data_IF_824135024151
#
_entry.id   IF_824135024151
#
_cell.length_a   1.000
_cell.length_b   1.000
_cell.length_c   1.000
_cell.angle_alpha   90.00
_cell.angle_beta   90.00
_cell.angle_gamma   90.00
#
_symmetry.space_group_name_H-M   'P 1'
#
loop_
_entity.id
_entity.type
_entity.pdbx_description
1 polymer ?
#
# COMPACT_ATOMS: atom_id res chain seq x y z
N UNK A 1 2.82 -6.88 28.44
CA UNK A 1 2.36 -7.77 27.62
C UNK A 1 2.74 -7.61 26.72
N UNK A 2 3.90 -8.19 25.95
CA UNK A 2 4.91 -8.08 24.72
C UNK A 2 3.83 -8.04 23.51
N UNK A 3 3.51 -7.07 22.98
CA UNK A 3 2.48 -6.92 21.67
C UNK A 3 3.06 -8.04 20.74
N UNK A 4 2.12 -9.19 20.55
CA UNK A 4 2.85 -10.50 19.31
C UNK A 4 2.04 -10.05 18.11
N UNK A 5 3.23 -9.16 16.85
CA UNK A 5 2.38 -9.04 15.75
C UNK A 5 2.71 -9.94 14.54
N UNK A 6 1.01 -10.17 14.16
CA UNK A 6 0.69 -11.63 13.33
C UNK A 6 1.29 -11.07 11.75
N UNK A 7 1.87 -11.91 10.83
CA UNK A 7 2.07 -11.86 9.54
C UNK A 7 0.86 -12.35 8.88
N UNK A 8 0.89 -11.42 7.49
CA UNK A 8 -0.18 -11.59 6.80
C UNK A 8 0.37 -11.94 5.53
N UNK A 9 0.00 -12.75 4.37
CA UNK A 9 -1.57 -13.72 4.97
C UNK A 9 -1.66 -14.65 5.76
N UNK A 10 -2.10 -14.29 6.71
CA UNK A 10 -2.72 -15.57 7.43
C UNK A 10 -2.79 -16.94 6.76
N UNK A 11 -2.33 -18.07 7.39
CA UNK A 11 -2.12 -19.62 6.68
C UNK A 11 -2.92 -20.35 7.32
N UNK A 12 -4.52 -20.53 7.07
CA UNK A 12 -5.17 -21.57 8.22
C UNK A 12 -4.35 -22.92 8.28
N UNK A 13 -3.53 -23.10 7.38
CA UNK A 13 -3.31 -24.65 7.10
C UNK A 13 -2.37 -25.29 8.49
N UNK A 14 -1.56 -24.00 9.02
CA UNK A 14 -0.38 -24.56 10.18
C UNK A 14 -0.92 -24.18 11.50
N UNK A 15 -2.18 -23.61 11.76
CA UNK A 15 -2.72 -23.54 12.68
C UNK A 15 -3.75 -24.84 13.03
N UNK A 16 -4.53 -25.36 11.88
CA UNK A 16 -5.00 -26.42 12.37
C UNK A 16 -4.44 -27.50 12.36
N UNK A 17 -2.98 -27.77 12.42
CA UNK A 17 -2.06 -28.85 13.23
C UNK A 17 -2.14 -28.90 14.59
N UNK A 18 -1.91 -30.01 15.48
CA UNK A 18 -1.96 -30.12 16.42
C UNK A 18 -0.80 -29.32 17.34
N UNK A 19 0.10 -28.99 16.93
CA UNK A 19 1.13 -28.26 17.66
C UNK A 19 1.31 -26.49 16.45
N UNK A 20 -0.15 -26.48 15.99
CA UNK A 20 -0.22 -25.14 14.94
C UNK A 20 0.61 -24.18 15.54
N UNK A 21 0.90 -23.39 15.59
CA UNK A 21 0.89 -21.55 15.71
C UNK A 21 0.96 -21.12 14.73
N UNK A 22 0.64 -19.42 15.08
CA UNK A 22 0.28 -18.41 13.94
C UNK A 22 1.68 -17.67 13.86
N UNK A 23 2.48 -17.68 12.53
CA UNK A 23 3.22 -17.22 12.08
C UNK A 23 3.14 -15.54 12.68
N UNK A 24 4.21 -14.85 13.21
CA UNK A 24 4.64 -13.79 14.00
C UNK A 24 5.22 -12.74 13.20
N UNK A 25 5.30 -11.51 12.92
CA UNK A 25 6.40 -10.89 12.30
C UNK A 25 6.98 -9.74 13.27
N UNK A 26 7.98 -9.15 13.05
CA UNK A 26 8.61 -8.04 14.16
C UNK A 26 8.15 -6.95 13.70
N UNK A 27 8.22 -5.62 14.39
CA UNK A 27 7.23 -4.42 14.25
C UNK A 27 7.03 -3.47 12.60
N UNK A 28 8.17 -3.58 12.15
CA UNK A 28 8.59 -3.04 10.48
C UNK A 28 8.34 -3.52 10.01
N UNK A 29 8.09 -5.37 9.93
CA UNK A 29 7.06 -5.71 9.03
C UNK A 29 5.45 -5.78 9.32
N UNK A 30 5.09 -5.21 10.58
CA UNK A 30 3.99 -5.31 10.67
C UNK A 30 3.39 -4.18 10.60
N UNK A 31 4.42 -3.04 10.54
CA UNK A 31 3.76 -1.41 10.14
C UNK A 31 3.79 -1.67 8.46
N UNK A 32 4.68 -2.55 7.93
CA UNK A 32 4.93 -2.63 6.50
C UNK A 32 3.24 -3.24 6.32
N UNK A 33 3.19 -4.20 6.26
CA UNK A 33 1.47 -4.72 6.11
C UNK A 33 0.78 -4.00 6.10
N UNK A 34 0.71 -3.14 7.23
CA UNK A 34 -0.84 -2.38 7.49
C UNK A 34 -0.59 -1.48 6.63
N UNK A 35 0.44 -0.83 6.38
CA UNK A 35 0.60 0.19 5.40
C UNK A 35 0.34 0.00 3.90
N UNK A 36 0.92 -1.08 3.57
CA UNK A 36 0.23 -1.97 2.07
C UNK A 36 -1.65 -2.29 2.29
N UNK A 37 -1.71 -2.74 3.18
CA UNK A 37 -3.32 -2.38 3.32
C UNK A 37 -4.23 -1.07 3.37
N UNK A 38 -3.54 0.18 3.91
CA UNK A 38 -4.26 1.20 4.02
C UNK A 38 -4.22 1.89 2.08
N UNK A 39 -2.95 1.50 1.46
CA UNK A 39 -2.84 1.82 0.00
C UNK A 39 -3.69 0.72 -1.07
N UNK A 40 -3.74 -0.23 -0.82
CA UNK A 40 -4.47 -1.11 -1.90
C UNK A 40 -6.13 -1.40 -1.39
N UNK A 41 -6.46 -0.78 -0.63
CA UNK A 41 -7.77 -0.30 0.06
C UNK A 41 -8.19 0.19 -0.09
N UNK A 42 -9.58 0.31 -0.90
CA UNK A 42 -10.60 1.60 -1.52
C UNK A 42 -11.79 1.76 0.41
N UNK A 43 -11.97 3.18 0.42
CA UNK A 43 -12.59 3.45 1.71
C UNK A 43 -13.66 2.61 1.02
N UNK A 44 -14.71 2.27 2.53
CA UNK A 44 -15.56 1.59 2.22
C UNK A 44 -15.46 0.30 2.52
N UNK A 45 -14.26 -0.46 2.43
CA UNK A 45 -14.71 -1.32 1.70
C UNK A 45 -14.11 -2.69 3.05
N UNK A 46 -13.24 -1.57 4.51
CA UNK A 46 -13.30 -2.50 5.16
C UNK A 46 -14.58 -1.90 5.95
N UNK A 47 -15.27 -3.29 6.43
CA UNK A 47 -16.54 -3.49 7.45
C UNK A 47 -17.10 -2.66 8.58
N UNK A 48 -15.78 -2.71 9.83
CA UNK A 48 -15.81 -1.49 10.58
C UNK A 48 -15.97 -0.30 10.48
N UNK A 49 -14.49 0.13 9.42
CA UNK A 49 -14.10 1.70 9.34
C UNK A 49 -14.10 2.10 7.82
N UNK A 50 -15.35 2.54 7.86
CA UNK A 50 -15.27 3.14 6.58
C UNK A 50 -14.26 3.94 5.89
N UNK A 51 -13.82 4.76 6.73
CA UNK A 51 -12.70 5.54 6.60
C UNK A 51 -11.46 4.94 6.16
N UNK A 52 -11.26 3.59 6.46
CA UNK A 52 -9.91 3.03 6.31
C UNK A 52 -9.59 2.76 4.88
N UNK A 53 -8.65 3.04 4.50
CA UNK A 53 -8.07 3.11 2.75
C UNK A 53 -8.15 4.32 2.41
N UNK A 54 -7.14 4.40 0.87
CA UNK A 54 -7.29 5.51 0.22
C UNK A 54 -8.10 5.81 -0.57
N UNK A 55 -8.08 7.38 -0.76
CA UNK A 55 -8.97 8.57 -1.36
C UNK A 55 -8.90 7.93 -2.98
N UNK A 56 -7.38 7.54 -3.26
CA UNK A 56 -7.29 7.36 -4.68
C UNK A 56 -8.19 7.10 -5.78
N UNK A 57 -8.60 5.92 -4.83
CA UNK A 57 -9.69 4.36 -5.47
C UNK A 57 -11.21 5.15 -5.64
N UNK A 58 -11.20 6.79 -5.70
CA UNK A 58 -12.53 6.94 -6.22
C UNK A 58 -12.27 7.49 -7.54
N UNK A 59 -11.40 7.48 -7.77
CA UNK A 59 -11.11 8.47 -9.55
C UNK A 59 -10.21 7.44 -10.08
N UNK A 60 -10.17 5.91 -9.55
CA UNK A 60 -9.13 4.62 -10.39
C UNK A 60 -9.30 4.61 -12.14
N UNK A 61 -10.93 4.96 -12.48
CA UNK A 61 -11.55 5.27 -13.71
C UNK A 61 -11.43 6.43 -14.34
N UNK A 62 -11.38 7.21 -13.86
CA UNK A 62 -11.25 8.76 -14.22
C UNK A 62 -10.24 9.23 -14.80
N UNK A 63 -10.25 9.29 -16.64
CA UNK A 63 -9.14 9.60 -17.34
C UNK A 63 -9.32 11.10 -17.61
N UNK A 64 -9.81 11.71 -16.98
CA UNK A 64 -9.67 13.54 -16.79
C UNK A 64 -8.44 13.74 -16.02
N UNK A 65 -7.98 13.03 -15.06
CA UNK A 65 -7.15 13.00 -13.95
C UNK A 65 -5.77 12.81 -14.47
N UNK A 66 -5.21 13.71 -14.51
CA UNK A 66 -3.62 14.11 -14.36
C UNK A 66 -3.00 12.98 -13.51
N UNK A 67 -1.32 12.49 -14.11
CA UNK A 67 -0.77 12.17 -13.31
C UNK A 67 0.21 12.70 -11.98
N UNK A 68 0.19 14.12 -11.60
CA UNK A 68 0.27 14.66 -11.07
C UNK A 68 -0.82 15.11 -9.94
N UNK A 69 -1.99 15.34 -10.43
CA UNK A 69 -3.66 14.99 -9.88
C UNK A 69 -3.28 14.04 -8.86
N UNK A 70 -3.41 12.86 -9.82
CA UNK A 70 -3.57 11.34 -8.73
C UNK A 70 -2.70 11.39 -7.85
N UNK A 71 -0.92 11.82 -8.20
CA UNK A 71 0.08 11.42 -6.77
C UNK A 71 -0.24 12.43 -5.47
N UNK A 72 -0.92 13.76 -5.78
CA UNK A 72 -1.23 14.55 -5.09
C UNK A 72 -2.15 13.77 -3.97
N UNK A 73 -3.49 13.43 -4.39
CA UNK A 73 -4.37 13.32 -3.92
C UNK A 73 -3.72 11.63 -3.28
N UNK A 74 -3.07 10.37 -3.71
CA UNK A 74 -2.60 9.76 -3.40
C UNK A 74 -1.49 9.54 -2.19
N UNK A 75 -0.53 10.88 -2.05
CA UNK A 75 0.25 11.33 -1.23
C UNK A 75 -0.82 11.87 0.03
N UNK A 76 -1.40 12.60 -0.34
CA UNK A 76 -2.28 13.68 0.91
C UNK A 76 -3.03 12.63 1.58
N UNK A 77 -4.09 11.56 0.86
CA UNK A 77 -4.99 10.70 1.77
C UNK A 77 -3.97 9.89 2.60
N UNK A 78 -2.62 8.85 2.14
CA UNK A 78 -1.88 8.00 2.45
C UNK A 78 -1.31 8.69 4.07
N UNK A 79 -0.85 9.95 3.86
CA UNK A 79 -0.19 10.46 5.05
C UNK A 79 -1.43 11.13 5.89
N UNK A 80 -2.97 10.76 5.74
CA UNK A 80 -3.64 11.65 6.70
C UNK A 80 -3.80 9.72 6.92
N UNK A 81 -4.18 8.93 6.28
CA UNK A 81 -4.44 7.46 6.85
C UNK A 81 -3.12 6.85 7.43
N UNK A 82 -2.14 6.85 7.36
CA UNK A 82 -1.49 6.96 8.11
C UNK A 82 -0.96 7.70 9.33
N UNK A 83 -1.50 8.56 10.03
CA UNK A 83 -2.06 9.55 11.06
C UNK A 83 -3.02 8.67 11.55
N UNK A 84 -4.11 8.45 11.24
CA UNK A 84 -5.07 7.99 11.51
C UNK A 84 -5.00 6.66 12.06
N UNK A 85 -4.41 5.51 11.19
CA UNK A 85 -4.56 4.31 11.70
C UNK A 85 -3.31 3.71 11.91
N UNK A 86 -2.48 4.49 11.83
CA UNK A 86 -0.72 3.40 11.98
C UNK A 86 -0.06 4.42 13.41
N UNK A 87 -0.46 4.52 14.33
CA UNK A 87 0.01 5.36 15.85
C UNK A 87 1.13 4.78 16.15
N UNK A 88 1.92 3.65 15.44
CA UNK A 88 3.27 3.26 15.67
C UNK A 88 4.12 4.25 14.83
N UNK A 89 3.80 4.91 14.54
CA UNK A 89 4.62 6.10 13.13
C UNK A 89 4.37 7.11 13.39
N UNK A 90 5.40 8.36 13.75
CA UNK A 90 5.81 9.77 13.56
C UNK A 90 6.29 9.87 12.47
N UNK A 91 5.94 11.61 12.41
CA UNK A 91 6.69 12.56 11.10
C UNK A 91 6.79 11.69 10.03
N UNK A 92 5.75 10.58 9.11
CA UNK A 92 5.52 9.99 7.88
C UNK A 92 5.54 11.03 7.31
N UNK A 93 6.47 11.02 6.32
CA UNK A 93 6.51 11.90 5.23
C UNK A 93 5.99 10.67 3.79
N UNK A 94 4.93 10.96 3.09
CA UNK A 94 5.02 10.24 1.97
C UNK A 94 5.62 10.61 0.39
N UNK A 95 5.69 10.00 -0.19
CA UNK A 95 6.32 10.50 -1.79
C UNK A 95 5.22 9.20 -2.44
N UNK A 96 5.06 9.65 -4.01
CA UNK A 96 4.62 9.02 -5.22
C UNK A 96 4.70 9.14 -6.08
N UNK A 97 5.19 8.44 -6.78
CA UNK A 97 5.44 8.88 -8.90
C UNK A 97 5.55 7.80 -9.62
N UNK A 98 4.64 8.46 -10.65
CA UNK A 98 4.07 7.80 -11.51
C UNK A 98 4.96 7.34 -12.78
N UNK A 99 5.73 5.93 -12.83
CA UNK A 99 6.21 6.14 -14.51
C UNK A 99 5.42 5.56 -15.08
N UNK A 100 5.71 5.53 -16.56
CA UNK A 100 5.11 4.38 -17.45
C UNK A 100 6.59 3.57 -17.88
N UNK A 101 5.67 2.44 -17.93
CA UNK A 101 7.06 1.08 -18.78
C UNK A 101 6.18 0.22 -19.58
N UNK A 102 6.83 0.32 -20.60
CA UNK A 102 6.72 -0.17 -22.16
C UNK A 102 6.91 -1.74 -21.72
N UNK A 103 6.27 -2.42 -22.35
CA UNK A 103 6.69 -3.87 -22.89
C UNK A 103 6.04 -3.80 -24.41
N UNK A 104 7.31 -4.31 -25.06
CA UNK A 104 7.29 -4.92 -26.21
C UNK A 104 7.05 -6.40 -25.92
N UNK A 105 6.59 -7.21 -26.86
CA UNK A 105 6.62 -8.17 -26.96
C UNK A 105 6.65 -8.91 -28.51
N UNK A 106 8.20 -8.69 -28.49
CA UNK A 106 8.92 -9.38 -29.57
C UNK A 106 7.75 -10.54 -30.87
N UNK A 107 6.66 -11.28 -29.74
CA UNK A 107 5.88 -12.80 -30.43
C UNK A 107 4.87 -11.97 -30.77
N UNK A 108 4.32 -11.11 -30.45
CA UNK A 108 2.81 -10.23 -30.57
C UNK A 108 2.88 -9.25 -31.69
N UNK A 109 4.03 -8.69 -31.64
CA UNK A 109 3.49 -7.62 -32.38
C UNK A 109 3.14 -6.26 -32.05
N UNK A 110 2.95 -6.02 -30.90
CA UNK A 110 2.66 -4.71 -30.02
C UNK A 110 3.15 -4.64 -28.45
N UNK A 111 3.20 -3.73 -28.53
CA UNK A 111 4.05 -2.99 -27.21
C UNK A 111 2.28 -2.22 -26.46
N UNK A 112 2.28 -3.29 -25.10
CA UNK A 112 2.10 -2.69 -23.67
C UNK A 112 2.32 -1.31 -22.84
N UNK A 113 1.96 -0.60 -22.97
CA UNK A 113 2.17 0.52 -21.68
C UNK A 113 1.81 0.38 -20.64
N UNK A 114 2.10 0.17 -19.47
CA UNK A 114 1.98 0.16 -17.76
C UNK A 114 2.37 0.81 -17.36
N UNK A 115 0.68 1.80 -16.64
CA UNK A 115 1.11 2.86 -15.61
C UNK A 115 1.95 2.15 -14.38
N UNK A 116 2.93 2.61 -13.57
CA UNK A 116 3.26 1.84 -12.30
C UNK A 116 3.85 3.14 -11.68
N UNK A 117 3.11 3.05 -10.37
CA UNK A 117 3.28 3.47 -9.28
C UNK A 117 4.48 3.82 -8.50
N UNK A 118 5.78 4.32 -7.89
CA UNK A 118 6.27 4.18 -7.21
C UNK A 118 5.99 4.40 -5.74
N UNK A 119 6.38 3.95 -4.75
CA UNK A 119 5.51 4.77 -3.42
C UNK A 119 6.98 4.40 -2.22
N UNK A 120 7.00 5.71 -1.56
CA UNK A 120 8.33 5.55 -0.97
C UNK A 120 7.62 6.43 1.05
N UNK A 121 8.07 5.91 1.78
CA UNK A 121 7.65 6.10 2.87
C UNK A 121 8.28 6.58 3.98
N UNK A 122 9.35 7.93 4.29
CA UNK A 122 10.25 7.93 5.84
C UNK A 122 9.28 8.19 6.78
N UNK A 123 9.78 7.82 8.05
CA UNK A 123 8.88 8.42 9.11
C UNK A 123 9.54 7.68 10.07
N UNK A 124 9.40 7.76 11.76
CA UNK A 124 10.35 6.98 12.92
C UNK A 124 9.38 6.41 13.51
N UNK A 125 9.87 5.51 14.11
CA UNK A 125 8.89 4.35 14.96
C UNK A 125 8.86 5.38 16.70
N UNK A 126 7.44 5.14 16.86
CA UNK A 126 7.27 6.24 17.88
C UNK A 126 7.73 5.88 19.22
N UNK A 127 7.98 3.79 19.27
CA UNK A 127 8.41 3.67 20.51
C UNK A 127 10.07 3.94 20.69
N UNK A 128 10.78 4.16 19.38
CA UNK A 128 12.52 4.12 19.74
C UNK A 128 12.75 5.10 19.23
N UNK A 129 11.91 5.77 18.06
CA UNK A 129 12.80 6.85 17.60
C UNK A 129 13.64 6.60 16.21
N UNK A 130 13.74 5.33 16.06
CA UNK A 130 14.27 5.06 14.92
C UNK A 130 13.77 5.29 14.17
N UNK A 131 14.60 5.42 12.78
CA UNK A 131 14.12 5.42 11.20
C UNK A 131 13.34 4.50 10.66
N UNK A 132 11.94 4.27 10.35
CA UNK A 132 11.30 3.63 9.18
C UNK A 132 11.17 3.82 7.78
N UNK A 133 11.80 3.30 7.03
CA UNK A 133 11.67 3.17 5.52
C UNK A 133 10.80 2.05 4.67
N UNK A 134 9.98 2.22 4.12
CA UNK A 134 8.72 1.56 3.69
C UNK A 134 8.87 2.21 2.02
N UNK A 135 9.03 0.95 0.68
CA UNK A 135 8.85 1.19 -0.52
C UNK A 135 8.26 0.37 -1.29
N UNK A 136 7.24 0.75 -2.40
CA UNK A 136 6.45 -0.14 -2.71
C UNK A 136 5.90 0.25 -4.29
N UNK A 137 5.94 -0.64 -4.92
CA UNK A 137 5.67 -0.07 -6.33
C UNK A 137 4.22 -0.99 -6.95
N UNK A 138 2.71 -0.24 -7.42
CA UNK A 138 1.87 -1.26 -7.76
C UNK A 138 1.28 -0.62 -9.45
N UNK A 139 1.03 -1.10 -10.42
CA UNK A 139 0.72 -1.05 -11.25
C UNK A 139 -0.80 -0.59 -11.40
N UNK A 140 -1.38 0.50 -11.83
CA UNK A 140 -2.64 0.81 -12.57
C UNK A 140 -3.07 0.41 -13.55
N UNK A 141 -4.44 -0.12 -13.13
CA UNK A 141 -5.23 -0.84 -14.31
C UNK A 141 -4.94 -0.35 -15.93
N UNK A 142 -5.00 -1.18 -16.71
CA UNK A 142 -4.87 -1.00 -17.99
C UNK A 142 -5.63 0.48 -18.44
N UNK A 143 -5.19 1.13 -19.58
CA UNK A 143 -5.97 2.43 -20.05
C UNK A 143 -6.39 1.01 -20.90
N UNK A 144 -7.85 1.29 -21.36
CA UNK A 144 -7.71 0.46 -22.56
C UNK A 144 -7.51 1.74 -24.11
N UNK A 145 -6.73 1.80 -24.81
CA UNK A 145 -6.68 2.75 -25.76
C UNK A 145 -7.59 1.69 -26.80
N UNK A 146 -8.81 2.58 -26.68
CA UNK A 146 -10.24 2.39 -27.72
C UNK A 146 -9.47 3.43 -29.52
#
# INVERSE_FOLDING_TARGET
>A
MESQNYRIPFNPSTLMTSNGQIETCDIAESIAQNIMLLIITKKGENRYDENYGNDVWSVEFDNGVTPAKWENLFVTSLQRQILEHEPRLTNAVVQAHINYVEHSYETRGFSEVKKKVKVGINAQLEATGERFNFSTELFLSPMSID
#
